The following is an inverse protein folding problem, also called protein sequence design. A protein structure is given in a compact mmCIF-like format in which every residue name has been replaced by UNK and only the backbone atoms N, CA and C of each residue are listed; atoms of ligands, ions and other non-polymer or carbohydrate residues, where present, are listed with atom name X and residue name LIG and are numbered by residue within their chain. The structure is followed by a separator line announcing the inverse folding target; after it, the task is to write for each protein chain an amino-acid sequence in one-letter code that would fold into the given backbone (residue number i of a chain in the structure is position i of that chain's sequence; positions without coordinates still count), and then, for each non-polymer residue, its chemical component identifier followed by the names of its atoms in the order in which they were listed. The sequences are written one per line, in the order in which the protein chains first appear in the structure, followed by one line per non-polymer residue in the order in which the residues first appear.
data_IF_872662893683
#
_entry.id   IF_872662893683
#
_cell.length_a   1.000
_cell.length_b   1.000
_cell.length_c   1.000
_cell.angle_alpha   90.00
_cell.angle_beta   90.00
_cell.angle_gamma   90.00
#
_symmetry.space_group_name_H-M   'P 1'
#
loop_
_entity.id
_entity.type
_entity.pdbx_description
1 polymer ?
#
# COMPACT_ATOMS: atom_id res chain seq x y z
N UNK A 1 18.13 9.26 -9.31
CA UNK A 1 17.07 8.95 -9.85
C UNK A 1 15.99 10.45 -9.30
N UNK A 2 15.00 10.29 -11.04
CA UNK A 2 14.68 11.46 -10.66
C UNK A 2 13.78 11.72 -9.70
N UNK A 3 12.64 12.48 -9.28
CA UNK A 3 12.15 13.16 -8.24
C UNK A 3 10.36 12.51 -9.09
N UNK A 4 10.10 10.83 -8.21
CA UNK A 4 8.99 9.85 -9.11
C UNK A 4 7.45 10.83 -8.46
N UNK A 5 6.60 11.12 -9.81
CA UNK A 5 5.22 12.09 -9.09
C UNK A 5 4.40 11.25 -7.62
N UNK A 6 3.98 12.38 -6.48
CA UNK A 6 3.72 11.76 -5.43
C UNK A 6 2.18 11.10 -5.68
N UNK A 7 1.71 11.31 -6.23
CA UNK A 7 0.43 11.00 -7.15
C UNK A 7 0.45 9.26 -7.28
N UNK A 8 1.61 9.16 -8.16
CA UNK A 8 2.22 7.74 -8.21
C UNK A 8 2.55 6.81 -7.43
N UNK A 9 3.25 7.57 -6.25
CA UNK A 9 3.61 6.57 -4.80
C UNK A 9 2.30 6.29 -4.03
N UNK A 10 1.52 7.52 -3.93
CA UNK A 10 -0.06 6.90 -3.48
C UNK A 10 -0.38 5.80 -4.22
N UNK A 11 -0.74 5.97 -5.35
CA UNK A 11 -1.14 4.86 -6.12
C UNK A 11 -0.73 3.56 -5.52
N UNK A 12 0.90 3.49 -5.81
CA UNK A 12 1.52 2.26 -5.49
C UNK A 12 1.71 2.08 -3.98
N UNK A 13 1.30 2.85 -2.81
CA UNK A 13 0.92 2.52 -1.50
C UNK A 13 -0.64 1.43 -2.05
N UNK A 14 -1.42 2.22 -2.41
CA UNK A 14 -2.92 2.04 -2.51
C UNK A 14 -3.42 0.24 -3.08
N UNK A 15 -2.34 0.44 -3.79
CA UNK A 15 -2.42 -1.19 -4.85
C UNK A 15 -1.66 -2.01 -3.96
N UNK A 16 -0.75 -1.94 -2.83
CA UNK A 16 -0.31 -2.32 -2.30
C UNK A 16 -0.70 -2.94 -0.73
N UNK A 17 -1.20 -1.77 -0.18
CA UNK A 17 -2.31 -2.57 0.86
C UNK A 17 -3.29 -3.00 0.20
N UNK A 18 -3.93 -3.55 -1.05
CA UNK A 18 -5.18 -4.12 -1.48
C UNK A 18 -4.82 -5.69 -1.56
N UNK A 19 -3.28 -5.58 -2.15
CA UNK A 19 -3.07 -6.94 -2.38
C UNK A 19 -2.83 -7.69 -0.83
N UNK A 20 -2.13 -6.99 0.27
CA UNK A 20 -1.65 -7.58 1.29
C UNK A 20 -3.15 -7.78 1.89
N UNK A 21 -4.07 -6.73 2.02
CA UNK A 21 -5.44 -7.29 2.35
C UNK A 21 -6.19 -8.95 1.62
N UNK A 22 -6.11 -8.29 0.00
CA UNK A 22 -6.40 -10.00 -0.70
C UNK A 22 -5.89 -11.45 -0.09
N UNK A 23 -4.51 -11.14 0.41
CA UNK A 23 -4.01 -12.47 0.58
C UNK A 23 -4.21 -12.60 1.58
N UNK A 24 -3.73 -11.54 3.56
CA UNK A 24 -4.06 -11.76 4.21
C UNK A 24 -5.76 -12.39 4.79
N UNK A 25 -6.59 -11.66 4.27
CA UNK A 25 -7.89 -12.43 4.53
C UNK A 25 -8.34 -13.70 4.08
N UNK A 26 -7.70 -14.45 3.59
CA UNK A 26 -7.33 -16.01 3.42
C UNK A 26 -7.45 -16.77 4.64
N UNK A 27 -6.87 -15.99 5.28
CA UNK A 27 -6.35 -16.65 7.20
C UNK A 27 -7.30 -15.94 8.61
N UNK A 28 -7.36 -16.54 9.20
CA UNK A 28 -7.76 -16.25 10.66
C UNK A 28 -6.65 -16.05 11.46
N UNK A 29 -5.48 -16.87 11.46
CA UNK A 29 -4.18 -16.64 12.34
C UNK A 29 -3.30 -15.83 11.63
N UNK A 30 -2.13 -15.56 12.63
CA UNK A 30 -0.94 -15.21 12.18
C UNK A 30 -0.08 -16.52 11.19
N UNK A 31 -0.18 -17.32 12.29
CA UNK A 31 0.53 -18.78 11.89
C UNK A 31 0.12 -19.11 10.38
N UNK A 32 -0.74 -19.13 10.58
CA UNK A 32 -1.73 -19.85 9.18
C UNK A 32 -1.14 -18.65 7.50
N UNK A 33 -0.96 -17.81 7.79
CA UNK A 33 -0.55 -16.87 7.17
C UNK A 33 0.97 -16.96 6.69
N UNK A 34 1.76 -17.25 7.74
CA UNK A 34 3.18 -17.86 7.64
C UNK A 34 3.68 -19.22 6.73
N UNK A 35 2.60 -19.95 7.59
CA UNK A 35 2.91 -21.21 6.70
C UNK A 35 2.72 -21.16 5.09
N UNK A 36 1.76 -20.27 4.52
CA UNK A 36 1.98 -20.04 3.36
C UNK A 36 2.68 -19.01 2.40
N UNK A 37 3.59 -19.53 2.42
CA UNK A 37 5.58 -19.45 1.70
C UNK A 37 4.74 -18.29 1.05
N UNK A 38 3.51 -18.53 -0.11
CA UNK A 38 3.35 -17.75 -1.27
C UNK A 38 2.43 -16.57 -0.64
N UNK A 39 1.90 -16.12 -0.07
CA UNK A 39 1.05 -15.46 0.55
C UNK A 39 1.88 -14.33 1.48
N UNK A 40 2.49 -14.95 2.16
CA UNK A 40 3.93 -14.23 3.51
C UNK A 40 4.55 -13.73 2.01
N UNK A 41 5.11 -14.18 1.54
CA UNK A 41 6.19 -13.63 0.63
C UNK A 41 5.51 -12.37 -0.02
N UNK A 42 4.03 -12.45 -0.65
CA UNK A 42 3.64 -11.17 -1.28
C UNK A 42 3.14 -10.37 -0.57
N UNK A 43 2.45 -10.73 0.50
CA UNK A 43 2.47 -9.66 2.08
C UNK A 43 3.36 -8.79 2.47
N UNK A 44 4.92 -9.46 2.29
CA UNK A 44 6.13 -8.97 2.95
C UNK A 44 7.07 -8.15 1.23
N UNK A 45 6.77 -8.26 0.64
CA UNK A 45 6.96 -7.70 -0.85
C UNK A 45 6.19 -6.49 -0.71
N UNK A 46 4.73 -7.02 -0.52
CA UNK A 46 3.89 -5.19 -0.42
C UNK A 46 4.44 -4.56 0.68
N UNK A 47 4.49 -4.97 1.56
CA UNK A 47 5.02 -4.15 2.67
C UNK A 47 6.19 -3.30 2.39
N UNK A 48 7.42 -4.12 1.53
CA UNK A 48 8.54 -3.08 0.65
C UNK A 48 8.29 -2.11 0.09
N UNK A 49 7.61 -2.27 -0.51
CA UNK A 49 6.51 -1.14 -2.21
C UNK A 49 6.10 0.03 -1.09
N UNK A 50 5.20 -0.44 0.04
CA UNK A 50 4.50 0.71 1.12
C UNK A 50 5.50 1.64 1.63
N UNK A 51 7.27 0.79 2.30
CA UNK A 51 7.87 1.67 2.66
C UNK A 51 8.68 2.38 2.40
N UNK A 52 9.40 1.80 0.91
CA UNK A 52 10.06 2.24 -0.01
C UNK A 52 8.95 3.71 -1.03
N UNK A 53 7.80 3.81 -0.96
CA UNK A 53 7.03 4.57 -1.62
C UNK A 53 7.25 5.73 -0.30
N UNK A 54 6.50 5.59 0.54
CA UNK A 54 6.75 6.17 2.33
C UNK A 54 8.27 7.11 1.89
N UNK A 55 8.87 6.32 2.20
CA UNK A 55 10.27 6.90 2.34
C UNK A 55 10.37 8.18 1.03
N UNK A 56 9.60 7.59 -0.31
CA UNK A 56 9.86 8.71 -0.89
C UNK A 56 8.70 9.95 -0.87
N UNK A 57 7.95 9.95 -0.16
CA UNK A 57 6.89 11.02 -0.12
C UNK A 57 7.30 11.31 0.94
N UNK A 58 8.64 11.32 2.25
CA UNK A 58 8.89 11.95 3.09
C UNK A 58 9.81 12.94 2.42
N UNK A 59 11.01 12.62 1.73
CA UNK A 59 11.85 13.20 0.90
C UNK A 59 11.56 13.97 0.19
N UNK A 60 10.15 13.84 -0.02
CA UNK A 60 9.53 15.10 -0.94
C UNK A 60 8.77 16.00 -0.27
N UNK A 61 8.62 15.79 0.93
CA UNK A 61 7.70 16.61 2.41
C UNK A 61 6.11 16.67 1.96
N UNK A 62 6.26 15.16 1.72
CA UNK A 62 4.71 15.69 1.59
C UNK A 62 4.22 14.21 2.69
N UNK A 63 4.67 13.81 2.87
CA UNK A 63 4.45 12.95 4.03
C UNK A 63 5.66 14.01 5.47
N UNK A 64 5.11 13.63 6.62
CA UNK A 64 6.27 14.66 7.37
C UNK A 64 6.78 13.23 8.39
N UNK A 65 8.03 13.06 9.09
CA UNK A 65 8.38 12.46 9.92
C UNK A 65 8.06 11.51 10.97
N UNK A 66 6.49 11.82 11.06
CA UNK A 66 5.44 10.40 11.97
C UNK A 66 5.86 9.18 11.13
N UNK A 67 6.03 9.19 9.48
CA UNK A 67 5.57 7.99 8.54
C UNK A 67 6.99 7.65 9.03
N UNK A 68 8.22 7.78 9.42
CA UNK A 68 9.18 7.10 9.24
C UNK A 68 8.99 6.02 10.15
N UNK A 69 7.81 5.55 11.09
CA UNK A 69 8.00 4.51 11.41
C UNK A 69 7.50 3.26 10.21
N UNK A 70 6.75 3.50 9.25
CA UNK A 70 6.53 2.54 8.46
C UNK A 70 7.94 1.98 7.42
N UNK A 71 8.84 3.29 7.17
CA UNK A 71 10.28 3.04 6.42
C UNK A 71 10.78 2.15 7.07
N UNK A 72 11.21 2.22 8.41
CA UNK A 72 11.83 1.70 9.45
C UNK A 72 11.32 0.15 9.78
N UNK A 73 10.22 -0.02 9.88
CA UNK A 73 9.25 -1.52 9.14
C UNK A 73 9.74 -2.16 8.16
N UNK A 74 9.71 -1.17 7.24
CA UNK A 74 10.58 -2.17 5.75
C UNK A 74 11.84 -2.42 5.83
N UNK A 75 12.97 -1.64 6.77
CA UNK A 75 14.02 -2.17 6.60
C UNK A 75 14.27 -3.26 7.78
N UNK A 76 13.50 -3.22 8.64
CA UNK A 76 13.09 -4.97 9.69
C UNK A 76 13.05 -5.75 8.43
N UNK A 77 12.28 -5.91 7.78
CA UNK A 77 11.82 -6.81 6.67
C UNK A 77 12.72 -6.88 6.15
N UNK A 78 13.57 -6.33 5.41
CA UNK A 78 14.81 -7.02 4.40
C UNK A 78 15.92 -7.20 5.21
N UNK A 79 15.92 -6.50 6.01
CA UNK A 79 17.20 -7.14 7.22
C UNK A 79 17.17 -8.06 8.31
N UNK A 80 16.30 -8.47 8.71
CA UNK A 80 16.07 -9.16 9.87
C UNK A 80 15.52 -10.14 9.05
N UNK A 81 15.45 -10.59 7.83
CA UNK A 81 14.69 -11.91 7.22
C UNK A 81 14.61 -13.09 8.05
N UNK A 82 15.43 -13.38 8.89
CA UNK A 82 15.78 -14.38 10.01
C UNK A 82 14.54 -13.82 11.09
N UNK A 83 13.45 -14.26 11.71
CA UNK A 83 13.00 -13.89 12.70
C UNK A 83 11.85 -13.48 12.66
N UNK A 84 11.41 -12.57 11.40
CA UNK A 84 10.38 -11.55 11.41
C UNK A 84 9.05 -12.10 12.07
N UNK A 85 8.25 -11.56 13.46
CA UNK A 85 7.22 -11.88 14.14
C UNK A 85 6.10 -11.74 13.10
N UNK A 86 5.54 -13.21 12.88
CA UNK A 86 4.00 -13.17 12.37
C UNK A 86 2.90 -12.64 13.13
N UNK A 87 3.18 -12.56 14.41
CA UNK A 87 2.09 -12.04 14.97
C UNK A 87 2.45 -10.28 14.82
N UNK A 88 3.93 -9.63 14.87
CA UNK A 88 3.52 -8.34 14.88
C UNK A 88 3.19 -8.00 13.47
N UNK A 89 3.39 -8.70 11.93
CA UNK A 89 3.15 -8.26 10.55
C UNK A 89 1.44 -8.29 10.69
N UNK A 90 0.50 -9.27 11.43
CA UNK A 90 -0.59 -9.89 11.70
C UNK A 90 -1.21 -8.15 12.33
N UNK A 91 -0.75 -7.83 13.32
CA UNK A 91 -1.28 -6.65 13.98
C UNK A 91 -1.45 -5.55 13.39
N UNK A 92 0.06 -5.16 12.04
CA UNK A 92 -0.03 -3.83 11.19
C UNK A 92 -1.23 -4.31 10.66
N UNK A 93 -1.31 -5.49 9.64
CA UNK A 93 -2.35 -5.43 9.11
C UNK A 93 -3.64 -5.29 9.04
N UNK A 94 -4.15 -6.25 10.49
CA UNK A 94 -5.45 -6.20 11.04
C UNK A 94 -5.75 -4.62 11.56
N UNK A 95 -5.05 -3.73 12.27
CA UNK A 95 -4.91 -2.77 13.12
C UNK A 95 -4.19 -1.53 12.74
N UNK A 96 -3.50 -1.41 12.02
CA UNK A 96 -2.65 0.20 11.02
C UNK A 96 -3.14 0.23 9.82
N UNK A 97 -3.18 -0.82 8.89
CA UNK A 97 -3.67 -0.89 7.99
C UNK A 97 -4.38 -0.47 6.78
N UNK A 98 -5.66 -0.65 7.75
CA UNK A 98 -6.87 0.11 7.10
C UNK A 98 -7.01 1.54 7.83
N UNK A 99 -6.51 1.65 8.62
CA UNK A 99 -6.19 3.56 8.87
C UNK A 99 -5.20 3.75 7.74
N UNK A 100 -4.20 3.41 7.77
CA UNK A 100 -3.36 4.24 6.82
C UNK A 100 -3.99 3.78 5.24
N UNK A 101 -4.80 3.20 4.87
CA UNK A 101 -5.24 2.72 3.48
C UNK A 101 -6.23 4.17 3.35
N UNK A 102 -7.18 4.75 4.44
CA UNK A 102 -8.07 5.78 4.68
C UNK A 102 -7.14 7.13 4.29
N UNK A 103 -6.50 6.87 5.05
CA UNK A 103 -5.24 8.45 4.46
C UNK A 103 -4.60 8.55 3.53
N UNK A 104 -3.92 7.54 2.78
CA UNK A 104 -4.10 6.80 1.41
C UNK A 104 -5.39 7.78 0.29
N UNK A 105 -6.15 7.40 0.80
CA UNK A 105 -7.53 7.59 0.28
C UNK A 105 -7.64 9.05 -0.16
N UNK A 106 -7.69 9.21 1.07
CA UNK A 106 -8.09 10.86 1.07
C UNK A 106 -6.87 11.83 0.46
N UNK A 107 -5.52 11.36 0.50
CA UNK A 107 -4.15 12.38 -0.35
C UNK A 107 -4.96 12.04 -1.64
N UNK A 108 -4.93 11.09 -2.05
CA UNK A 108 -5.62 10.88 -3.29
C UNK A 108 -6.20 11.64 -3.98
N UNK A 109 -7.60 11.63 -3.18
CA UNK A 109 -8.49 12.16 -3.35
C UNK A 109 -8.87 13.81 -3.33
N UNK A 110 -7.84 14.63 -2.97
CA UNK A 110 -6.57 15.87 -2.92
C UNK A 110 -5.89 16.35 -4.16
N UNK A 111 -5.80 15.35 -4.97
CA UNK A 111 -5.29 15.70 -6.06
C UNK A 111 -5.96 15.84 -7.03
N UNK A 112 -5.34 17.32 -7.85
CA UNK A 112 -5.67 18.14 -8.98
C UNK A 112 -6.49 17.01 -10.00
N UNK A 113 -7.25 17.65 -10.48
CA UNK A 113 -8.08 16.68 -11.03
C UNK A 113 -7.93 16.33 -12.34
N UNK A 114 -7.35 17.03 -13.65
CA UNK A 114 -6.08 16.83 -14.12
C UNK A 114 -5.15 15.33 -13.87
N UNK A 115 -4.64 15.52 -12.51
CA UNK A 115 -3.22 14.73 -12.12
C UNK A 115 -4.16 13.16 -11.69
N UNK A 116 -5.32 13.48 -10.79
CA UNK A 116 -6.30 12.60 -10.46
C UNK A 116 -6.70 11.68 -11.37
N UNK A 117 -7.64 11.65 -12.78
CA UNK A 117 -8.10 11.20 -13.71
C UNK A 117 -6.65 10.62 -14.74
N UNK A 118 -5.80 11.25 -14.69
CA UNK A 118 -4.49 10.67 -15.76
C UNK A 118 -3.83 9.81 -14.76
N UNK A 119 -3.68 10.08 -13.95
CA UNK A 119 -2.66 8.52 -13.08
C UNK A 119 -3.82 7.42 -13.05
N UNK A 120 -4.71 7.53 -12.52
CA UNK A 120 -6.39 6.19 -12.26
C UNK A 120 -6.13 5.61 -13.19
N UNK A 121 -6.37 6.70 -14.38
CA UNK A 121 -6.78 5.63 -15.78
C UNK A 121 -5.23 5.02 -16.07
N UNK A 122 -4.30 5.31 -16.16
CA UNK A 122 -2.77 4.39 -16.22
C UNK A 122 -2.96 3.46 -14.97
N UNK A 123 -2.94 3.61 -14.12
CA UNK A 123 -3.29 2.69 -12.93
C UNK A 123 -3.94 1.36 -13.24
N UNK A 124 -5.71 1.45 -13.46
CA UNK A 124 -6.02 0.77 -13.82
C UNK A 124 -5.78 -0.24 -15.14
N UNK A 125 -4.96 0.72 -16.13
CA UNK A 125 -4.33 0.14 -17.49
C UNK A 125 -3.51 -0.91 -17.06
N UNK A 126 -2.82 -0.61 -16.22
CA UNK A 126 -1.37 -1.48 -15.68
C UNK A 126 -2.08 -2.60 -15.30
N UNK A 127 -2.82 -2.59 -14.18
CA UNK A 127 -3.58 -3.46 -13.63
C UNK A 127 -4.94 -4.23 -14.20
N UNK A 128 -4.98 -3.74 -15.34
CA UNK A 128 -6.47 -4.48 -15.87
C UNK A 128 -6.19 -5.85 -16.02
N UNK A 129 -5.24 -7.11 -15.63
CA UNK A 129 -5.50 -8.15 -15.45
C UNK A 129 -6.07 -8.35 -13.83
N UNK A 130 -6.17 -7.75 -13.20
CA UNK A 130 -6.10 -8.32 -11.59
C UNK A 130 -7.62 -7.54 -11.42
N UNK A 131 -8.52 -8.11 -11.57
CA UNK A 131 -10.15 -7.61 -11.12
C UNK A 131 -10.60 -6.84 -10.16
N UNK A 132 -9.94 -7.43 -8.80
CA UNK A 132 -10.40 -6.78 -7.90
C UNK A 132 -9.35 -5.42 -7.50
N UNK A 133 -8.33 -5.25 -8.25
CA UNK A 133 -7.73 -3.74 -8.09
C UNK A 133 -8.60 -3.21 -8.63
N UNK A 134 -8.73 -3.42 -10.28
CA UNK A 134 -9.52 -2.54 -11.02
C UNK A 134 -10.66 -2.13 -10.34
N UNK A 135 -11.27 -2.87 -9.34
CA UNK A 135 -12.56 -2.84 -9.05
C UNK A 135 -12.91 -1.38 -7.90
N UNK A 136 -11.82 -2.14 -7.06
CA UNK A 136 -11.20 -0.78 -6.30
C UNK A 136 -11.08 0.22 -6.50
N UNK A 137 -9.92 0.54 -7.38
CA UNK A 137 -9.77 1.59 -8.19
C UNK A 137 -11.01 2.70 -8.84
N UNK A 138 -11.66 1.84 -9.94
CA UNK A 138 -13.25 2.20 -10.15
C UNK A 138 -14.06 2.88 -9.02
N UNK A 139 -13.92 2.50 -8.03
CA UNK A 139 -15.02 3.00 -6.39
C UNK A 139 -14.56 3.63 -5.82
N UNK A 140 -12.73 4.04 -6.09
CA UNK A 140 -11.98 5.21 -5.32
C UNK A 140 -12.65 6.71 -6.72
N UNK A 141 -12.52 5.98 -7.87
CA UNK A 141 -12.94 6.86 -8.72
C UNK A 141 -14.37 7.41 -8.38
N UNK A 142 -15.28 6.74 -8.22
CA UNK A 142 -17.03 7.22 -7.51
C UNK A 142 -17.13 8.20 -6.53
N UNK A 143 -16.10 7.64 -5.92
CA UNK A 143 -15.97 8.54 -4.70
C UNK A 143 -15.59 10.04 -5.19
N UNK A 144 -14.52 10.18 -5.79
CA UNK A 144 -13.97 11.62 -6.13
C UNK A 144 -14.63 12.44 -6.80
N UNK A 145 -16.14 11.75 -7.72
CA UNK A 145 -17.17 12.99 -8.40
C UNK A 145 -18.32 13.15 -7.26
N UNK A 146 -17.79 12.93 -5.92
CA UNK A 146 -18.78 13.26 -4.90
C UNK A 146 -18.00 14.43 -3.98
N UNK A 147 -16.86 14.72 -4.92
CA UNK A 147 -16.27 15.84 -3.66
C UNK A 147 -16.32 16.97 -4.74
#
# INVERSE_FOLDING_TARGET
MSKRNSGLLLFDIYVAILKIQKHANKFSKPQELLHSYVDWDVVIREFEIIGEATNALIKYSYFDESKRVIVDFRNVLIHEYFGIDCVEVWDIITNYLPSFKQEIEEKILQLSHESFHGLLENIIQENSHISYIVKNLQNLKEKYIFI
#
